data_IF_950216869559
#
_entry.id   IF_950216869559
#
_cell.length_a   1.000
_cell.length_b   1.000
_cell.length_c   1.000
_cell.angle_alpha   90.00
_cell.angle_beta   90.00
_cell.angle_gamma   90.00
#
_symmetry.space_group_name_H-M   'P 1'
#
loop_
_entity.id
_entity.type
_entity.pdbx_description
1 polymer ?
#
# COMPACT_ATOMS: atom_id res chain seq x y z
N UNK A 1 -14.89 2.23 19.58
CA UNK A 1 -14.44 2.69 20.49
C UNK A 1 -13.88 4.07 20.73
N UNK A 2 -14.63 4.66 22.02
CA UNK A 2 -14.45 6.58 21.88
C UNK A 2 -13.32 7.10 22.88
N UNK A 3 -12.69 6.16 23.22
CA UNK A 3 -11.50 6.71 24.25
C UNK A 3 -10.64 7.06 23.49
N UNK A 4 -10.13 8.10 24.07
CA UNK A 4 -8.14 8.41 23.70
C UNK A 4 -7.39 8.33 24.38
N UNK A 5 -5.96 7.58 24.49
CA UNK A 5 -5.30 7.97 25.40
C UNK A 5 -4.17 9.14 25.39
N UNK A 6 -4.18 9.74 25.88
CA UNK A 6 -3.27 11.05 25.72
C UNK A 6 -2.12 11.22 26.77
N UNK A 7 -0.86 11.25 25.90
CA UNK A 7 0.66 10.59 26.97
C UNK A 7 1.15 12.12 26.41
N UNK A 8 1.25 13.34 27.81
CA UNK A 8 1.77 14.78 27.31
C UNK A 8 0.82 15.43 28.54
N UNK A 9 1.40 17.05 28.22
CA UNK A 9 0.63 17.87 29.45
C UNK A 9 0.69 19.07 28.73
N UNK A 10 0.49 19.14 27.45
CA UNK A 10 0.52 20.78 26.38
C UNK A 10 -1.20 20.93 26.76
N UNK A 11 -1.07 22.25 27.24
CA UNK A 11 -2.39 22.69 26.72
C UNK A 11 -3.30 22.76 25.58
N UNK A 12 -2.71 23.56 24.80
CA UNK A 12 -3.12 23.52 23.73
C UNK A 12 -3.71 22.27 22.79
N UNK A 13 -2.65 21.05 22.76
CA UNK A 13 -3.41 19.68 22.59
C UNK A 13 -4.57 19.64 23.11
N UNK A 14 -4.66 19.86 24.26
CA UNK A 14 -5.74 19.20 25.57
C UNK A 14 -7.00 19.96 25.17
N UNK A 15 -6.61 21.26 24.57
CA UNK A 15 -7.97 22.24 24.17
C UNK A 15 -8.76 21.57 22.50
N UNK A 16 -7.58 21.13 21.85
CA UNK A 16 -7.95 20.15 20.55
C UNK A 16 -8.55 19.38 21.16
N UNK A 17 -8.31 18.18 21.74
CA UNK A 17 -8.77 17.22 22.03
C UNK A 17 -10.48 17.12 22.54
N UNK A 18 -10.16 18.15 23.68
CA UNK A 18 -11.68 18.63 24.24
C UNK A 18 -12.54 18.79 23.72
N UNK A 19 -12.06 19.78 22.28
CA UNK A 19 -13.51 20.19 21.77
C UNK A 19 -13.50 19.29 20.92
N UNK A 20 -13.07 17.65 20.92
CA UNK A 20 -13.82 16.97 20.02
C UNK A 20 -14.33 15.82 20.76
N UNK A 21 -15.50 14.83 19.95
CA UNK A 21 -16.78 14.46 20.77
C UNK A 21 -16.01 12.95 21.60
N UNK A 22 -14.48 13.16 21.06
CA UNK A 22 -14.03 11.66 22.30
C UNK A 22 -13.57 11.86 23.33
N UNK A 23 -13.73 10.42 24.32
CA UNK A 23 -13.38 10.51 25.48
C UNK A 23 -11.86 10.73 25.62
N UNK A 24 -11.29 11.69 26.32
CA UNK A 24 -10.05 11.40 26.76
C UNK A 24 -9.37 11.10 28.20
N UNK A 25 -8.25 9.82 28.26
CA UNK A 25 -8.02 9.72 29.18
C UNK A 25 -6.47 10.03 29.10
N UNK A 26 -5.79 11.40 30.01
CA UNK A 26 -4.86 12.26 29.79
C UNK A 26 -3.76 11.36 31.00
N UNK A 27 -2.84 11.04 30.16
CA UNK A 27 -1.42 10.92 31.61
C UNK A 27 0.08 11.30 31.39
N UNK A 28 0.82 11.91 31.93
CA UNK A 28 1.81 12.79 31.95
C UNK A 28 2.72 12.35 32.04
N UNK A 29 3.18 10.93 31.68
CA UNK A 29 4.13 9.98 31.34
C UNK A 29 4.16 8.60 30.29
N UNK A 30 5.00 8.02 29.77
CA UNK A 30 5.31 7.06 29.46
C UNK A 30 5.00 5.86 30.17
N UNK A 31 5.70 5.80 31.42
CA UNK A 31 5.44 4.52 32.23
C UNK A 31 3.75 4.30 32.82
N UNK A 32 2.99 5.52 33.06
CA UNK A 32 1.51 5.72 33.28
C UNK A 32 0.43 4.82 32.18
N UNK A 33 1.26 6.00 30.78
CA UNK A 33 0.67 4.85 29.47
C UNK A 33 1.09 4.12 29.27
N UNK A 34 2.03 3.12 29.60
CA UNK A 34 2.77 1.36 29.45
C UNK A 34 1.60 0.99 30.42
N UNK A 35 1.10 1.08 32.17
CA UNK A 35 0.59 0.55 32.70
C UNK A 35 -0.89 0.48 32.22
N UNK A 36 -1.32 1.91 31.83
CA UNK A 36 -3.02 2.09 31.42
C UNK A 36 -3.39 0.58 30.30
N UNK A 37 -2.37 0.93 29.36
CA UNK A 37 -2.62 0.08 28.17
C UNK A 37 -2.51 -1.23 28.55
N UNK A 38 -1.20 -1.99 29.39
CA UNK A 38 -1.08 -3.35 29.92
C UNK A 38 -2.34 -3.95 30.55
N UNK A 39 -3.11 -3.08 31.56
CA UNK A 39 -4.11 -3.39 32.31
C UNK A 39 -5.24 -3.64 31.37
N UNK A 40 -5.70 -2.31 30.33
CA UNK A 40 -6.92 -2.05 29.14
C UNK A 40 -6.60 -2.12 27.82
N UNK A 41 -5.79 -3.08 27.54
CA UNK A 41 -5.61 -3.29 25.91
C UNK A 41 -6.44 -2.64 24.79
N UNK A 42 -7.84 -3.25 25.05
CA UNK A 42 -8.60 -3.22 24.40
C UNK A 42 -9.56 -1.92 24.72
N UNK A 43 -9.72 -0.95 25.72
CA UNK A 43 -10.25 0.22 25.77
C UNK A 43 -10.54 1.42 25.31
N UNK A 44 -9.05 1.21 24.48
CA UNK A 44 -8.28 2.72 23.69
C UNK A 44 -8.96 2.53 22.26
N UNK A 45 -9.61 3.62 21.70
CA UNK A 45 -9.60 3.76 19.83
C UNK A 45 -8.12 4.18 19.51
N UNK A 46 -7.42 4.90 20.17
CA UNK A 46 -5.97 5.78 19.75
C UNK A 46 -5.02 6.32 20.99
N UNK A 47 -4.14 6.25 20.61
CA UNK A 47 -3.04 6.81 21.73
C UNK A 47 -2.16 8.23 20.87
N UNK A 48 -2.48 8.97 21.41
CA UNK A 48 -1.55 10.00 21.45
C UNK A 48 -0.66 10.39 22.05
N UNK A 49 0.48 10.87 21.62
CA UNK A 49 1.90 11.07 22.16
C UNK A 49 2.73 12.20 21.31
N UNK A 50 2.80 13.16 22.43
CA UNK A 50 4.12 14.72 22.46
C UNK A 50 5.14 13.73 22.12
N UNK A 51 5.89 14.67 21.31
CA UNK A 51 7.08 14.91 20.60
C UNK A 51 8.23 14.93 21.84
N UNK A 52 7.96 15.65 23.25
CA UNK A 52 8.75 15.97 24.33
C UNK A 52 8.09 15.18 25.42
N UNK A 53 8.42 13.92 26.18
CA UNK A 53 7.11 13.30 27.43
C UNK A 53 8.71 13.73 28.42
N UNK A 54 8.56 14.00 29.62
CA UNK A 54 9.41 13.49 30.64
C UNK A 54 9.85 12.54 30.46
N UNK A 55 10.60 11.93 31.13
CA UNK A 55 11.71 10.76 31.81
C UNK A 55 11.46 9.79 30.48
N UNK A 56 10.78 9.72 29.11
CA UNK A 56 11.05 8.68 28.18
C UNK A 56 11.57 9.24 26.94
N UNK A 57 12.20 8.89 26.18
CA UNK A 57 11.97 8.72 24.59
C UNK A 57 10.73 8.71 23.77
N UNK A 58 10.11 9.30 22.90
CA UNK A 58 8.67 9.33 22.90
C UNK A 58 9.13 7.82 22.07
N UNK A 59 10.32 7.71 21.05
CA UNK A 59 10.52 6.57 20.08
C UNK A 59 10.14 5.49 20.99
N UNK A 60 10.86 4.83 21.83
CA UNK A 60 10.58 4.10 22.76
C UNK A 60 9.69 4.08 23.58
N UNK A 61 8.78 4.37 23.33
CA UNK A 61 7.48 4.76 23.90
C UNK A 61 6.86 3.82 23.11
N UNK A 62 6.72 4.24 21.69
CA UNK A 62 6.32 4.03 20.50
C UNK A 62 6.62 1.93 20.55
N UNK A 63 7.61 2.04 20.06
CA UNK A 63 8.17 0.38 20.51
C UNK A 63 7.60 -0.45 21.45
N UNK A 64 7.68 0.32 22.78
CA UNK A 64 7.06 -0.33 23.79
C UNK A 64 5.93 -0.80 23.16
N UNK A 65 4.80 0.55 23.58
CA UNK A 65 3.01 0.28 23.45
C UNK A 65 3.03 -1.13 22.65
N UNK A 66 3.91 -0.96 21.03
CA UNK A 66 3.41 -1.98 20.13
C UNK A 66 3.20 -3.23 20.90
N UNK A 67 4.21 -3.70 21.77
CA UNK A 67 4.46 -4.77 22.02
C UNK A 67 2.88 -5.51 23.05
N UNK A 68 2.36 -4.12 23.46
CA UNK A 68 0.50 -4.25 24.24
C UNK A 68 -0.35 -3.88 23.78
N UNK A 69 -0.52 -3.35 22.49
CA UNK A 69 -1.80 -3.40 22.05
C UNK A 69 -1.41 -3.27 20.32
N UNK A 70 -2.32 -3.37 19.80
CA UNK A 70 -2.32 -2.97 18.29
C UNK A 70 -3.29 -1.37 17.91
N UNK A 71 -3.57 -0.97 19.18
CA UNK A 71 -4.09 0.43 19.14
C UNK A 71 -3.33 1.41 18.40
N UNK A 72 -3.42 2.43 17.44
CA UNK A 72 -3.05 2.87 16.67
C UNK A 72 -2.44 4.30 17.80
N UNK A 73 -1.11 4.68 16.88
CA UNK A 73 0.04 5.49 18.04
C UNK A 73 -0.07 6.74 17.03
N UNK A 74 -0.37 8.06 17.40
CA UNK A 74 0.04 9.18 16.64
C UNK A 74 0.47 9.98 17.67
N UNK A 75 1.83 10.24 16.81
CA UNK A 75 2.49 11.61 17.36
C UNK A 75 2.03 12.84 17.19
N UNK A 76 2.45 14.13 18.00
CA UNK A 76 2.07 15.34 18.26
C UNK A 76 3.64 16.07 17.98
N UNK A 77 3.86 16.36 17.04
CA UNK A 77 5.53 16.78 16.34
C UNK A 77 5.17 17.65 16.21
N UNK A 78 5.77 19.34 17.53
CA UNK A 78 6.31 20.52 17.44
C UNK A 78 7.26 21.22 17.01
N UNK A 79 8.47 20.56 16.72
CA UNK A 79 9.70 20.79 15.81
C UNK A 79 10.01 20.10 14.55
N UNK A 80 10.67 21.09 13.65
CA UNK A 80 10.86 20.39 12.96
C UNK A 80 12.37 19.93 12.88
N UNK A 81 13.20 19.69 13.59
CA UNK A 81 14.33 18.81 14.12
C UNK A 81 13.65 17.43 14.83
N UNK A 82 12.61 17.68 15.04
CA UNK A 82 12.20 16.19 16.06
C UNK A 82 11.21 15.75 14.85
N UNK A 83 10.71 16.09 13.80
CA UNK A 83 9.96 15.44 12.71
C UNK A 83 11.16 14.24 12.24
N UNK A 84 11.91 14.36 11.77
CA UNK A 84 12.74 13.79 10.84
C UNK A 84 13.20 12.24 11.52
N UNK A 85 12.96 12.57 12.90
CA UNK A 85 13.76 11.64 13.85
C UNK A 85 12.41 10.74 14.12
N UNK A 86 11.17 11.20 14.34
CA UNK A 86 9.70 10.88 14.62
C UNK A 86 9.34 9.81 13.33
N UNK A 87 9.68 10.69 11.78
CA UNK A 87 9.41 9.96 10.99
C UNK A 87 9.91 8.49 10.62
N UNK A 88 11.09 8.33 11.38
CA UNK A 88 12.08 6.68 11.35
C UNK A 88 11.33 6.01 12.03
N UNK A 89 10.15 6.60 12.84
CA UNK A 89 9.64 5.36 13.73
C UNK A 89 8.14 5.41 13.44
N UNK A 90 8.03 5.03 11.77
CA UNK A 90 6.85 4.78 11.12
C UNK A 90 7.19 3.10 11.44
N UNK A 91 8.39 2.85 10.68
CA UNK A 91 9.34 2.03 10.91
C UNK A 91 8.71 0.72 12.04
N UNK A 92 8.38 1.51 12.96
CA UNK A 92 8.64 0.41 14.87
C UNK A 92 6.64 0.68 14.94
N UNK A 93 5.70 1.17 14.46
CA UNK A 93 4.89 1.47 14.49
C UNK A 93 3.88 2.52 14.93
N UNK A 94 4.48 3.88 14.41
CA UNK A 94 3.45 4.96 13.95
C UNK A 94 2.96 4.73 13.50
N UNK A 95 1.25 5.43 13.43
CA UNK A 95 0.31 5.41 12.70
C UNK A 95 -0.22 6.70 11.83
N UNK A 96 0.40 7.75 12.54
CA UNK A 96 0.25 8.87 11.68
C UNK A 96 0.81 10.02 12.90
N UNK A 97 0.75 11.46 12.02
CA UNK A 97 1.48 12.73 13.09
C UNK A 97 0.45 13.79 13.13
N UNK A 98 0.50 14.41 13.93
CA UNK A 98 -0.41 16.00 14.17
C UNK A 98 0.71 17.03 14.32
N UNK A 99 0.67 18.00 13.57
CA UNK A 99 1.17 19.25 13.74
C UNK A 99 0.24 20.38 14.53
N UNK A 100 0.55 21.13 16.02
CA UNK A 100 -0.84 21.74 16.36
C UNK A 100 -0.06 22.90 15.21
N UNK A 101 0.44 23.18 14.95
CA UNK A 101 1.05 25.07 14.68
C UNK A 101 -0.11 24.77 12.94
N UNK A 102 -1.56 25.59 12.93
CA UNK A 102 -2.08 25.22 11.87
C UNK A 102 -2.88 24.66 11.66
N UNK A 103 -3.34 23.45 12.42
CA UNK A 103 -4.00 22.37 12.11
C UNK A 103 -5.19 22.83 12.48
N UNK A 104 -6.29 22.55 12.40
CA UNK A 104 -8.05 22.87 12.91
C UNK A 104 -8.08 21.58 13.62
N UNK A 105 -9.08 21.54 14.26
CA UNK A 105 -9.91 20.67 14.93
C UNK A 105 -10.57 19.43 14.39
N UNK A 106 -10.80 20.21 12.98
CA UNK A 106 -11.19 19.37 11.76
C UNK A 106 -9.72 18.21 11.44
N UNK A 107 -8.95 19.19 11.00
CA UNK A 107 -8.02 18.25 10.89
C UNK A 107 -7.75 17.11 11.59
N UNK A 108 -7.65 17.13 13.11
CA UNK A 108 -7.50 16.10 13.90
C UNK A 108 -8.42 15.36 13.67
N UNK A 109 -9.88 15.85 13.78
CA UNK A 109 -10.88 14.73 13.73
C UNK A 109 -10.77 13.59 12.88
N UNK A 110 -10.39 14.58 11.22
CA UNK A 110 -10.23 13.45 10.48
C UNK A 110 -9.34 12.38 10.47
N UNK A 111 -7.85 12.85 10.96
CA UNK A 111 -7.22 11.78 11.45
C UNK A 111 -6.89 10.85 11.98
N UNK A 112 -8.24 11.03 13.27
CA UNK A 112 -8.63 10.14 14.12
C UNK A 112 -9.88 9.59 13.62
N UNK A 113 -10.63 9.47 13.06
CA UNK A 113 -11.28 8.95 12.80
C UNK A 113 -10.68 7.86 10.74
N UNK A 114 -9.46 8.57 9.97
CA UNK A 114 -8.95 7.52 9.18
C UNK A 114 -8.56 5.98 10.38
N UNK A 115 -7.38 6.83 11.58
CA UNK A 115 -6.84 5.93 11.84
C UNK A 115 -8.02 5.04 12.53
N UNK A 116 -9.37 4.96 12.84
CA UNK A 116 -10.65 3.85 13.48
C UNK A 116 -10.76 3.41 12.18
N UNK A 117 -10.83 4.23 10.90
CA UNK A 117 -11.13 3.16 9.83
C UNK A 117 -10.05 2.11 9.31
N UNK A 118 -9.29 2.29 9.56
CA UNK A 118 -7.89 1.60 9.40
C UNK A 118 -7.98 0.70 10.45
N UNK A 119 -8.45 0.72 11.74
CA UNK A 119 -8.37 -0.68 12.99
C UNK A 119 -9.98 -1.30 12.58
N UNK A 120 -10.64 -0.74 12.64
CA UNK A 120 -11.76 -1.60 12.05
C UNK A 120 -11.92 -2.22 10.71
N UNK A 121 -11.75 -1.66 9.84
CA UNK A 121 -10.13 -2.87 9.21
C UNK A 121 -9.89 -3.87 9.22
N UNK A 122 -8.46 -3.60 10.12
CA UNK A 122 -7.70 -4.48 10.35
C UNK A 122 -8.47 -5.67 10.92
N UNK A 123 -9.36 -5.03 11.90
CA UNK A 123 -10.33 -6.07 12.88
C UNK A 123 -11.03 -7.13 12.15
N UNK A 124 -11.74 -6.02 10.85
CA UNK A 124 -12.64 -6.89 10.26
C UNK A 124 -12.30 -7.96 9.57
N UNK A 125 -10.44 -7.74 9.12
CA UNK A 125 -9.80 -8.97 8.77
C UNK A 125 -10.08 -10.17 9.89
N UNK A 126 -9.31 -9.90 10.85
CA UNK A 126 -9.34 -10.69 11.76
C UNK A 126 -10.50 -11.59 12.24
N UNK A 127 -11.58 -11.41 11.87
CA UNK A 127 -13.04 -12.04 12.76
C UNK A 127 -13.26 -13.44 11.42
N UNK A 128 -12.67 -12.95 10.04
CA UNK A 128 -13.38 -14.13 9.21
C UNK A 128 -12.06 -14.85 8.76
N UNK A 129 -11.09 -14.49 8.05
CA UNK A 129 -9.72 -15.21 7.75
C UNK A 129 -8.71 -14.57 8.69
N UNK A 130 -7.55 -15.71 9.07
CA UNK A 130 -6.54 -15.15 9.76
C UNK A 130 -5.60 -15.21 8.74
N UNK A 131 -6.07 -14.12 8.35
CA UNK A 131 -4.35 -13.24 7.48
C UNK A 131 -3.60 -13.07 8.16
N UNK A 132 -2.44 -13.62 8.95
CA UNK A 132 -1.13 -13.50 8.98
C UNK A 132 -1.37 -12.50 8.32
N UNK A 133 -1.68 -10.85 8.32
CA UNK A 133 -0.98 -10.13 8.11
C UNK A 133 0.36 -9.56 8.70
N UNK A 134 1.64 -10.39 8.40
CA UNK A 134 2.79 -9.81 9.12
C UNK A 134 2.85 -8.38 8.94
N UNK A 135 3.35 -7.87 9.43
CA UNK A 135 3.29 -6.46 9.87
C UNK A 135 3.66 -5.35 9.17
N UNK A 136 4.29 -6.10 7.98
CA UNK A 136 5.55 -5.72 6.95
C UNK A 136 4.83 -5.42 5.74
N UNK A 137 3.59 -5.24 5.71
CA UNK A 137 2.57 -4.91 4.57
C UNK A 137 1.84 -3.62 4.23
N UNK A 138 1.46 -3.72 5.33
CA UNK A 138 0.11 -2.52 5.30
C UNK A 138 0.65 -1.26 6.20
N UNK A 139 2.26 -0.49 6.98
CA UNK A 139 2.81 -0.11 7.75
C UNK A 139 3.50 0.82 6.40
N UNK A 140 3.42 0.04 5.69
CA UNK A 140 4.33 0.85 4.64
C UNK A 140 3.22 2.39 3.27
N UNK A 141 2.16 1.89 3.59
CA UNK A 141 1.06 2.69 2.64
C UNK A 141 0.19 4.10 3.38
N UNK A 142 1.08 4.61 3.97
CA UNK A 142 0.58 5.42 5.31
C UNK A 142 0.50 6.94 4.81
N UNK A 143 -0.95 7.31 4.72
CA UNK A 143 -0.54 9.04 4.19
C UNK A 143 -1.66 9.47 4.83
N UNK A 144 -1.82 10.76 5.79
CA UNK A 144 -2.89 11.15 6.21
C UNK A 144 -3.92 12.19 5.29
N UNK A 145 -3.37 12.46 4.52
CA UNK A 145 -3.84 13.43 3.45
C UNK A 145 -5.16 12.64 2.84
N UNK A 146 -6.08 13.88 2.57
CA UNK A 146 -7.35 13.38 1.76
C UNK A 146 -7.34 12.58 0.85
N UNK A 147 -6.24 12.65 -0.44
CA UNK A 147 -6.25 12.14 -1.16
C UNK A 147 -5.91 10.57 -1.10
N UNK A 148 -4.62 10.45 -0.18
CA UNK A 148 -4.39 8.77 0.37
C UNK A 148 -5.76 8.28 1.08
N UNK A 149 -6.56 9.22 1.39
CA UNK A 149 -7.61 8.50 2.20
C UNK A 149 -8.92 8.03 0.94
N UNK A 150 -8.84 8.74 0.23
CA UNK A 150 -9.80 8.55 -1.07
C UNK A 150 -9.68 7.04 -1.98
N UNK A 151 -8.04 7.33 -1.91
CA UNK A 151 -7.45 5.89 -2.71
C UNK A 151 -6.97 4.55 -1.64
N UNK A 152 -6.95 4.65 -0.03
CA UNK A 152 -8.01 3.43 0.66
C UNK A 152 -9.13 3.49 0.45
N UNK A 153 -10.01 4.19 0.63
CA UNK A 153 -11.88 3.47 0.16
C UNK A 153 -11.26 2.65 -1.32
N UNK A 154 -10.78 3.61 -2.27
CA UNK A 154 -11.27 2.67 -3.47
C UNK A 154 -10.20 1.34 -3.36
N UNK A 155 -9.19 1.53 -2.79
CA UNK A 155 -8.15 0.01 -3.51
C UNK A 155 -9.39 -1.38 -2.32
N UNK A 156 -9.97 -0.61 -1.15
CA UNK A 156 -11.05 -1.45 -0.04
C UNK A 156 -12.46 -1.93 -0.74
N UNK A 157 -12.87 -1.37 -1.70
CA UNK A 157 -14.11 -1.38 -2.71
C UNK A 157 -13.55 -2.84 -3.69
N UNK A 158 -12.56 -2.93 -3.83
CA UNK A 158 -12.11 -3.74 -5.06
C UNK A 158 -11.82 -4.74 -4.67
N UNK A 159 -10.84 -4.64 -3.09
CA UNK A 159 -10.30 -5.50 -2.63
C UNK A 159 -10.66 -7.47 -3.04
N UNK A 160 -11.89 -7.53 -2.88
CA UNK A 160 -12.32 -8.64 -3.31
C UNK A 160 -12.63 -9.19 -4.47
N UNK A 161 -12.52 -8.44 -5.41
CA UNK A 161 -13.06 -8.49 -6.96
C UNK A 161 -11.36 -8.00 -7.99
N UNK A 162 -11.28 -9.10 -8.48
CA UNK A 162 -10.25 -9.57 -9.34
C UNK A 162 -10.77 -8.42 -10.68
N UNK A 163 -10.74 -7.30 -10.45
CA UNK A 163 -10.62 -6.14 -11.74
C UNK A 163 -9.66 -6.03 -11.78
N UNK A 164 -8.85 -6.03 -13.08
CA UNK A 164 -7.46 -5.16 -14.14
C UNK A 164 -7.61 -3.66 -13.14
N UNK A 165 -6.58 -3.64 -12.54
CA UNK A 165 -6.02 -2.20 -12.47
C UNK A 165 -5.31 -1.65 -12.88
N UNK A 166 -4.93 -0.16 -12.69
CA UNK A 166 -4.03 0.19 -13.45
C UNK A 166 -3.09 1.60 -12.33
N UNK A 167 -2.41 1.13 -11.67
CA UNK A 167 -1.83 2.49 -10.68
C UNK A 167 -0.66 3.43 -12.03
N UNK A 168 -1.37 5.04 -11.64
CA UNK A 168 -0.76 6.05 -11.89
C UNK A 168 0.12 6.70 -11.32
N UNK A 169 1.31 7.24 -11.28
CA UNK A 169 1.75 8.22 -10.16
C UNK A 169 3.66 8.15 -10.33
N UNK A 170 4.22 9.01 -10.22
CA UNK A 170 5.52 9.24 -10.17
C UNK A 170 7.03 8.27 -9.94
N UNK A 171 7.67 8.32 -10.30
CA UNK A 171 8.68 7.57 -9.40
C UNK A 171 8.63 7.47 -7.89
N UNK A 172 9.08 6.31 -7.10
CA UNK A 172 8.86 6.52 -5.59
C UNK A 172 7.63 7.06 -4.67
N UNK A 173 6.22 6.74 -5.86
CA UNK A 173 4.98 7.16 -4.76
C UNK A 173 4.44 5.80 -4.06
N UNK A 174 5.22 4.54 -4.21
CA UNK A 174 4.66 3.35 -3.99
C UNK A 174 3.96 2.59 -4.53
N UNK A 175 3.68 2.75 -5.77
CA UNK A 175 3.26 1.75 -6.93
C UNK A 175 3.25 0.59 -6.38
N UNK A 176 4.41 -0.05 -6.43
CA UNK A 176 4.83 -1.33 -5.64
C UNK A 176 4.40 -1.89 -4.34
N UNK A 177 4.07 -1.08 -3.91
CA UNK A 177 3.51 -1.78 -2.11
C UNK A 177 1.68 -1.47 -2.07
N UNK A 178 1.89 -0.42 -2.89
CA UNK A 178 0.22 -0.61 -3.40
C UNK A 178 -0.42 -1.88 -4.34
N UNK A 179 0.08 -2.46 -4.95
CA UNK A 179 0.39 -3.44 -5.73
C UNK A 179 0.27 -4.78 -4.66
N UNK A 180 1.17 -4.55 -4.16
CA UNK A 180 1.34 -5.61 -2.61
C UNK A 180 0.30 -5.89 -1.86
N UNK A 181 -0.22 -4.80 -1.65
CA UNK A 181 -1.14 -4.32 -0.38
C UNK A 181 -2.95 -4.88 -1.62
N UNK A 182 -2.94 -4.59 -2.39
CA UNK A 182 -3.99 -5.12 -3.69
C UNK A 182 -3.82 -6.87 -3.50
N UNK A 183 -2.83 -7.10 -3.44
CA UNK A 183 -2.78 -9.09 -3.29
C UNK A 183 -3.11 -9.05 -2.20
N UNK A 184 -2.39 -9.05 -1.51
CA UNK A 184 -2.01 -9.51 -0.03
C UNK A 184 -3.84 -8.95 0.95
N UNK A 185 -4.52 -8.06 0.62
CA UNK A 185 -6.03 -8.00 0.75
C UNK A 185 -7.21 -8.82 -0.16
N UNK A 186 -6.28 -9.69 -1.47
CA UNK A 186 -7.37 -10.40 -2.15
C UNK A 186 -7.66 -11.64 -2.12
N UNK A 187 -8.82 -12.30 -2.56
CA UNK A 187 -8.70 -13.73 -2.28
C UNK A 187 -7.61 -14.68 -2.87
N UNK A 188 -7.06 -13.94 -3.77
CA UNK A 188 -5.63 -14.61 -4.39
C UNK A 188 -3.95 -14.54 -3.32
N UNK A 189 -4.87 -13.91 -2.25
CA UNK A 189 -3.50 -13.72 -0.95
C UNK A 189 -2.42 -14.99 -1.12
N UNK A 190 -2.53 -16.16 -0.68
CA UNK A 190 -2.04 -17.27 -0.45
C UNK A 190 -1.34 -18.12 -1.45
N UNK A 191 -1.71 -17.58 -3.26
CA UNK A 191 -1.41 -17.80 -4.22
C UNK A 191 0.03 -16.40 -4.43
N UNK A 192 0.99 -16.98 -5.49
CA UNK A 192 2.03 -15.97 -6.20
C UNK A 192 1.62 -14.62 -6.31
N UNK A 193 2.38 -14.34 -6.25
CA UNK A 193 2.34 -12.38 -6.20
C UNK A 193 4.04 -12.13 -6.98
N UNK A 194 3.50 -12.23 -8.55
CA UNK A 194 4.92 -12.10 -9.35
C UNK A 194 4.59 -10.59 -9.57
N UNK A 195 5.92 -10.34 -9.57
CA UNK A 195 6.23 -8.78 -9.89
C UNK A 195 7.24 -8.37 -11.57
N UNK A 196 6.97 -7.48 -12.18
CA UNK A 196 7.88 -7.77 -13.46
C UNK A 196 7.87 -6.39 -13.73
N UNK A 197 9.51 -5.79 -13.57
CA UNK A 197 9.89 -4.39 -13.65
C UNK A 197 10.24 -4.16 -15.42
N UNK A 198 9.19 -3.74 -15.82
CA UNK A 198 9.87 -3.84 -17.84
C UNK A 198 10.82 -3.32 -17.83
N UNK A 199 11.04 -1.87 -17.93
CA UNK A 199 12.41 -1.31 -18.24
C UNK A 199 13.76 -1.91 -17.31
N UNK A 200 13.32 -2.85 -16.88
CA UNK A 200 14.87 -3.41 -15.85
C UNK A 200 14.85 -4.58 -16.61
N UNK A 201 14.01 -4.96 -17.81
CA UNK A 201 14.92 -6.30 -18.77
C UNK A 201 14.72 -6.04 -19.91
N UNK A 202 16.04 -6.35 -21.04
CA UNK A 202 16.14 -5.88 -22.01
C UNK A 202 14.82 -6.49 -22.70
N UNK A 203 14.46 -5.77 -23.71
CA UNK A 203 13.59 -5.46 -24.15
C UNK A 203 13.34 -6.95 -25.27
N UNK A 204 14.45 -7.71 -25.41
CA UNK A 204 14.55 -9.05 -26.14
C UNK A 204 14.34 -10.08 -25.58
N UNK A 205 14.47 -9.58 -24.35
CA UNK A 205 14.17 -11.22 -23.30
C UNK A 205 13.16 -11.04 -22.32
N UNK A 206 12.40 -9.63 -22.06
CA UNK A 206 11.54 -9.38 -21.70
C UNK A 206 9.96 -10.47 -21.91
N UNK A 207 10.02 -10.46 -23.32
CA UNK A 207 9.12 -11.18 -23.91
C UNK A 207 9.29 -13.03 -23.31
N UNK A 208 10.27 -13.16 -23.72
CA UNK A 208 10.94 -14.68 -22.68
C UNK A 208 10.49 -14.93 -21.44
N UNK A 209 10.82 -13.52 -20.56
CA UNK A 209 9.99 -13.77 -19.24
C UNK A 209 9.61 -13.97 -19.01
N UNK A 210 8.09 -12.70 -19.70
CA UNK A 210 6.68 -13.05 -18.92
C UNK A 210 6.13 -13.98 -20.05
N UNK A 211 6.24 -14.93 -20.88
CA UNK A 211 5.81 -16.02 -21.43
C UNK A 211 6.25 -17.36 -21.80
N UNK A 212 7.91 -17.04 -20.93
CA UNK A 212 8.58 -18.46 -21.55
C UNK A 212 9.35 -18.60 -22.99
N UNK A 213 10.16 -19.59 -22.95
CA UNK A 213 10.60 -20.33 -24.50
C UNK A 213 10.58 -21.44 -24.63
N UNK A 214 10.82 -21.99 -25.54
CA UNK A 214 11.10 -23.62 -25.79
C UNK A 214 12.59 -23.94 -26.53
N UNK A 215 13.12 -24.79 -25.81
CA UNK A 215 14.61 -24.79 -26.20
C UNK A 215 14.61 -24.64 -27.78
N UNK A 216 16.15 -24.10 -28.07
CA UNK A 216 16.28 -23.12 -29.36
C UNK A 216 15.47 -22.09 -29.91
N UNK A 217 14.63 -21.45 -29.00
CA UNK A 217 13.56 -20.33 -30.11
C UNK A 217 14.84 -19.15 -29.99
N UNK A 218 15.76 -19.14 -29.46
CA UNK A 218 16.91 -17.74 -29.76
C UNK A 218 18.25 -18.35 -29.27
N UNK A 219 19.03 -17.39 -29.55
CA UNK A 219 20.63 -17.47 -29.06
C UNK A 219 20.35 -18.06 -28.14
N UNK A 220 21.02 -18.80 -27.08
CA UNK A 220 21.12 -19.10 -25.66
C UNK A 220 19.88 -19.84 -25.28
N UNK A 221 18.55 -20.40 -25.51
CA UNK A 221 17.74 -20.55 -24.99
C UNK A 221 17.99 -22.04 -25.13
N UNK A 222 19.18 -22.70 -24.14
CA UNK A 222 19.29 -24.02 -24.04
C UNK A 222 18.41 -25.19 -23.46
N UNK A 223 17.91 -24.39 -22.63
CA UNK A 223 16.81 -25.18 -21.72
C UNK A 223 15.10 -24.44 -22.20
N UNK A 224 13.86 -25.10 -22.06
CA UNK A 224 13.22 -24.93 -21.69
C UNK A 224 12.84 -24.20 -20.64
N UNK A 225 11.93 -22.53 -20.66
CA UNK A 225 11.96 -22.10 -19.32
C UNK A 225 10.27 -21.76 -19.24
N UNK A 226 9.52 -21.81 -18.36
CA UNK A 226 8.25 -21.12 -18.35
C UNK A 226 8.54 -19.75 -17.96
N UNK A 227 7.40 -19.19 -18.24
CA UNK A 227 7.16 -17.68 -18.33
C UNK A 227 6.23 -17.29 -16.89
N UNK A 228 6.59 -15.73 -16.20
CA UNK A 228 6.13 -15.05 -15.10
C UNK A 228 4.54 -15.31 -15.35
N UNK A 229 3.60 -15.39 -16.29
CA UNK A 229 2.15 -15.69 -16.45
C UNK A 229 1.92 -17.25 -15.88
N UNK A 230 2.31 -17.80 -15.95
CA UNK A 230 2.56 -19.22 -15.71
C UNK A 230 3.02 -19.54 -14.20
N UNK A 231 4.05 -19.12 -14.20
CA UNK A 231 4.29 -19.04 -12.33
C UNK A 231 3.33 -18.08 -11.84
N UNK A 232 2.92 -17.24 -12.17
CA UNK A 232 1.89 -16.41 -11.94
C UNK A 232 0.11 -16.89 -12.03
N UNK A 233 -0.09 -18.16 -12.48
CA UNK A 233 -1.61 -18.90 -12.24
C UNK A 233 -2.08 -19.05 -11.17
N UNK A 234 -3.32 -18.51 -10.55
CA UNK A 234 -4.11 -18.56 -9.93
C UNK A 234 -3.93 -17.47 -8.50
N UNK A 235 -3.28 -16.77 -9.54
CA UNK A 235 -2.49 -15.89 -8.21
C UNK A 235 -2.22 -14.00 -9.17
N UNK A 236 -1.61 -13.57 -8.52
CA UNK A 236 -1.10 -12.24 -9.41
C UNK A 236 -0.04 -11.50 -10.12
N UNK A 237 -0.27 -11.11 -11.14
CA UNK A 237 0.95 -10.48 -11.90
C UNK A 237 1.20 -8.78 -11.86
N UNK A 238 1.87 -8.26 -11.28
CA UNK A 238 2.54 -6.81 -11.55
C UNK A 238 3.21 -6.42 -12.23
N UNK A 239 2.69 -5.26 -13.20
CA UNK A 239 3.65 -5.46 -14.42
C UNK A 239 4.34 -4.13 -13.97
N UNK A 240 5.19 -3.59 -13.53
CA UNK A 240 5.87 -2.25 -13.68
C UNK A 240 5.98 -1.46 -14.55
N UNK A 241 5.86 0.05 -14.90
CA UNK A 241 6.41 0.46 -16.16
C UNK A 241 5.63 -0.03 -17.28
N UNK A 242 4.41 -0.46 -17.53
CA UNK A 242 4.14 -1.12 -18.48
C UNK A 242 3.64 -0.19 -20.29
N UNK A 243 4.34 1.12 -20.10
CA UNK A 243 4.27 1.85 -20.72
C UNK A 243 5.65 2.02 -21.65
N UNK A 244 6.63 1.18 -21.38
CA UNK A 244 7.89 0.85 -21.72
C UNK A 244 8.21 -0.41 -22.58
N UNK A 245 6.78 -0.67 -22.81
CA UNK A 245 7.06 -2.45 -23.44
C UNK A 245 6.49 -1.72 -25.29
N UNK A 246 7.06 -2.82 -25.79
CA UNK A 246 7.47 -3.00 -27.50
C UNK A 246 5.72 -3.14 -27.98
N UNK A 247 5.52 -2.49 -28.44
CA UNK A 247 4.27 -2.76 -29.94
C UNK A 247 3.95 -4.14 -29.62
N UNK A 248 4.88 -5.55 -29.88
CA UNK A 248 4.83 -6.81 -30.20
C UNK A 248 4.28 -7.34 -29.11
N UNK A 249 4.95 -7.09 -27.71
CA UNK A 249 4.47 -7.67 -26.18
C UNK A 249 3.45 -7.00 -25.92
N UNK A 250 2.93 -5.74 -26.45
CA UNK A 250 1.76 -5.15 -25.75
C UNK A 250 0.66 -5.94 -26.59
N UNK A 251 0.99 -6.11 -27.62
CA UNK A 251 -0.41 -7.42 -28.35
C UNK A 251 -0.45 -8.51 -28.23
N UNK A 252 0.72 -9.13 -26.99
CA UNK A 252 0.31 -10.40 -26.71
C UNK A 252 -0.13 -10.55 -25.12
N UNK A 253 0.35 -9.19 -24.02
CA UNK A 253 -0.35 -8.84 -23.09
C UNK A 253 -1.80 -8.73 -23.46
N UNK A 254 -2.28 -7.71 -24.21
CA UNK A 254 -4.01 -8.42 -24.56
C UNK A 254 -4.55 -9.35 -24.81
N UNK A 255 -4.40 -10.05 -25.50
CA UNK A 255 -4.33 -11.89 -25.60
C UNK A 255 -4.58 -12.07 -24.42
N UNK A 256 -3.40 -12.17 -23.88
CA UNK A 256 -3.49 -12.74 -21.76
C UNK A 256 -5.04 -12.34 -21.32
N UNK A 257 -5.34 -10.78 -21.65
CA UNK A 257 -6.10 -9.95 -20.81
C UNK A 257 -8.00 -10.90 -21.37
N UNK A 258 -7.63 -10.56 -22.31
CA UNK A 258 -8.50 -11.08 -23.30
C UNK A 258 -9.53 -12.40 -22.87
N UNK A 259 -8.47 -13.36 -23.23
CA UNK A 259 -8.72 -15.34 -23.31
C UNK A 259 -8.31 -15.87 -22.11
N UNK A 260 -7.28 -15.40 -21.27
CA UNK A 260 -6.19 -15.64 -20.59
C UNK A 260 -5.02 -17.24 -21.18
N UNK A 261 -4.64 -16.71 -22.65
CA UNK A 261 -4.00 -17.70 -23.45
C UNK A 261 -2.97 -17.15 -23.55
N UNK A 262 -1.82 -18.06 -23.30
CA UNK A 262 -0.31 -17.66 -23.45
C UNK A 262 0.22 -18.51 -24.25
N UNK A 263 1.11 -18.70 -25.29
CA UNK A 263 1.97 -19.14 -26.20
C UNK A 263 3.44 -18.89 -25.51
N UNK A 264 4.47 -20.02 -25.86
CA UNK A 264 5.98 -19.69 -25.44
C UNK A 264 6.48 -19.31 -26.45
N UNK A 265 7.86 -18.80 -26.45
CA UNK A 265 8.96 -17.94 -27.66
C UNK A 265 9.10 -19.55 -28.19
N UNK A 266 8.86 -19.58 -29.57
CA UNK A 266 9.03 -20.09 -30.47
C UNK A 266 7.89 -21.71 -30.08
N UNK A 267 7.23 -21.66 -29.28
CA UNK A 267 6.28 -22.61 -29.15
C UNK A 267 4.70 -22.59 -29.87
N UNK A 268 4.20 -23.69 -30.28
CA UNK A 268 2.99 -23.16 -30.33
C UNK A 268 1.68 -24.03 -29.98
N UNK A 269 1.86 -24.40 -28.76
CA UNK A 269 1.51 -24.68 -27.49
C UNK A 269 0.59 -23.56 -27.11
N UNK A 270 -0.36 -23.92 -26.79
CA UNK A 270 -1.28 -22.36 -26.32
C UNK A 270 -1.86 -23.07 -24.38
N UNK A 271 -1.00 -22.26 -23.55
CA UNK A 271 -1.60 -22.65 -22.17
C UNK A 271 -2.75 -21.55 -21.90
N UNK A 272 -3.48 -21.85 -20.86
CA UNK A 272 -4.56 -20.93 -20.32
C UNK A 272 -4.36 -20.98 -18.98
N UNK A 273 -4.09 -19.47 -18.71
CA UNK A 273 -3.68 -19.00 -17.03
C UNK A 273 -5.22 -18.61 -16.21
N UNK A 274 -5.42 -18.45 -15.46
CA UNK A 274 -6.41 -17.48 -14.39
C UNK A 274 -5.07 -16.36 -13.04
N UNK A 275 -4.89 -14.81 -13.94
CA UNK A 275 -4.11 -14.60 -13.39
C UNK A 275 -4.68 -12.74 -13.14
N UNK A 276 -4.87 -12.39 -11.78
CA UNK A 276 -5.17 -11.11 -11.79
C UNK A 276 -4.20 -10.23 -11.58
N UNK A 277 -4.27 -9.28 -12.88
CA UNK A 277 -3.48 -8.47 -13.45
C UNK A 277 -3.56 -7.01 -12.87
N UNK A 278 -2.16 -6.44 -12.20
CA UNK A 278 -1.76 -5.46 -11.64
C UNK A 278 -0.96 -4.35 -12.63
N UNK A 279 -1.21 -3.33 -13.45
CA UNK A 279 0.26 -2.73 -13.96
C UNK A 279 0.19 -1.33 -13.44
N UNK A 280 1.50 -0.95 -13.78
CA UNK A 280 1.65 0.60 -13.58
C UNK A 280 2.39 1.31 -14.29
N UNK A 281 2.46 2.58 -13.85
CA UNK A 281 3.18 3.95 -15.17
C UNK A 281 3.16 4.92 -14.39
N UNK A 282 4.29 6.01 -14.38
CA UNK A 282 4.76 6.91 -13.97
C UNK A 282 4.24 7.59 -15.57
N UNK A 283 3.89 7.23 -16.76
CA UNK A 283 4.08 7.95 -17.98
C UNK A 283 2.71 8.16 -18.73
N UNK A 284 2.08 9.20 -19.52
CA UNK A 284 0.65 9.41 -20.19
C UNK A 284 0.79 8.84 -21.10
N UNK A 285 -0.16 7.80 -20.83
CA UNK A 285 -0.51 6.01 -21.96
C UNK A 285 -1.02 7.35 -23.28
N UNK A 286 -1.94 8.50 -22.75
CA UNK A 286 -3.07 9.18 -24.10
C UNK A 286 -2.30 9.78 -24.65
N UNK A 287 -0.84 9.99 -24.61
CA UNK A 287 0.35 10.47 -25.27
C UNK A 287 0.97 9.52 -25.82
N UNK A 288 1.90 8.70 -25.51
CA UNK A 288 1.92 7.52 -26.18
C UNK A 288 0.98 6.87 -26.97
N UNK A 289 0.04 6.77 -27.08
CA UNK A 289 -1.17 6.25 -28.02
C UNK A 289 -1.04 7.28 -28.92
N UNK A 290 -1.16 8.54 -28.83
CA UNK A 290 -0.68 9.38 -30.22
C UNK A 290 0.25 9.54 -31.21
N UNK A 291 1.53 8.86 -30.13
CA UNK A 291 2.71 8.84 -30.90
C UNK A 291 2.83 7.74 -31.45
N UNK A 292 1.52 6.66 -31.48
CA UNK A 292 1.86 5.57 -31.75
C UNK A 292 2.54 4.11 -31.16
N UNK A 293 3.10 4.80 -29.70
CA UNK A 293 4.15 3.79 -29.02
C UNK A 293 3.49 3.06 -28.37
N UNK A 294 2.09 3.42 -27.43
CA UNK A 294 0.86 2.35 -26.64
C UNK A 294 0.18 2.42 -27.98
N UNK A 295 -1.03 0.62 -27.85
CA UNK A 295 -2.11 0.22 -28.22
C UNK A 295 -3.08 1.14 -27.43
N UNK A 296 -4.42 1.64 -28.60
CA UNK A 296 -5.45 1.92 -27.51
C UNK A 296 -5.80 1.06 -27.60
N UNK A 297 -6.21 -0.13 -27.73
CA UNK A 297 -7.30 -1.40 -27.12
C UNK A 297 -6.44 -1.90 -25.87
N UNK A 298 -5.32 -2.22 -26.08
CA UNK A 298 -4.51 -2.68 -24.34
C UNK A 298 -5.09 -1.46 -23.77
N UNK A 299 -4.39 -0.27 -23.93
CA UNK A 299 -5.43 1.15 -22.74
C UNK A 299 -6.44 0.30 -22.09
N UNK A 300 -7.33 0.18 -23.04
CA UNK A 300 -9.23 0.25 -22.92
C UNK A 300 -9.28 -1.34 -21.77
N UNK A 301 -8.36 -2.01 -22.06
CA UNK A 301 -8.61 -3.01 -21.29
C UNK A 301 -7.91 -3.53 -20.32
N UNK A 302 -6.60 -2.52 -19.78
CA UNK A 302 -6.13 -2.24 -18.86
C UNK A 302 -6.45 -0.94 -18.27
N UNK A 303 -7.12 0.11 -18.13
CA UNK A 303 -7.45 1.34 -17.67
C UNK A 303 -8.93 1.11 -17.11
N UNK A 304 -9.55 -0.24 -16.58
CA UNK A 304 -10.79 -0.53 -16.19
C UNK A 304 -10.77 0.07 -15.02
N UNK A 305 -10.03 0.02 -13.31
CA UNK A 305 -9.79 0.66 -12.39
C UNK A 305 -8.50 1.32 -12.32
N UNK A 306 -8.58 2.75 -12.50
CA UNK A 306 -7.35 3.69 -12.63
C UNK A 306 -7.16 4.10 -11.14
N UNK A 307 -6.18 3.89 -10.64
CA UNK A 307 -5.64 4.80 -9.25
C UNK A 307 -4.82 5.76 -9.19
N UNK A 308 -4.69 6.51 -9.35
CA UNK A 308 -3.66 7.69 -8.81
C UNK A 308 -2.83 8.42 -7.87
N UNK A 309 -1.83 7.82 -7.89
CA UNK A 309 -1.44 7.74 -6.48
C UNK A 309 -0.65 9.21 -6.26
N UNK A 310 -1.32 10.58 -5.41
CA UNK A 310 -0.23 11.48 -5.08
C UNK A 310 1.61 11.22 -5.07
N UNK A 311 1.92 12.51 -5.39
CA UNK A 311 3.29 12.28 -5.23
C UNK A 311 3.55 12.59 -3.21
N UNK A 312 4.90 12.18 -3.15
CA UNK A 312 5.17 12.20 -1.56
C UNK A 312 5.31 13.83 -0.81
N UNK A 313 4.99 15.08 -2.05
CA UNK A 313 4.93 16.28 -1.61
C UNK A 313 3.53 16.46 -1.42
N UNK A 314 2.59 15.75 -1.59
CA UNK A 314 1.00 16.18 -1.43
C UNK A 314 0.55 15.09 -0.66
N UNK A 315 1.16 14.34 0.52
CA UNK A 315 0.96 13.38 1.44
C UNK A 315 0.99 13.82 2.42
#
# INVERSE_FOLDING_TARGET
MDTILYVGDSYDIKQVLTNSDKKIDAVQNGMIALNALSDRANKYGAVIIEDQLPLMDPSNLIKQLQHYSKTPIIAVIRSDKRREEILTDFDNGLSGWFEPKGSSVEHFNKLLDSCNTFISFSRGLNKNHRIQINSHGLDTILGVSDSMQKIYTLLLQIQEKDVITILYGESGTGKNLTAKFMHDTSKRNKNPLISVNCPAIPSELLESELFGHEKGSFTGADERKDGKFLIANGGTIFLDEIGDMSSSLQAKILRVLESGEIERVGGAETHTVDVRVISATNQDLNEKIKEGKFREDLFHRINVFPVTLPPLRDR
#
